data_IF_739825284874
#
_entry.id   IF_739825284874
#
_cell.length_a   1.000
_cell.length_b   1.000
_cell.length_c   1.000
_cell.angle_alpha   90.00
_cell.angle_beta   90.00
_cell.angle_gamma   90.00
#
_symmetry.space_group_name_H-M   'P 1'
#
loop_
_entity.id
_entity.type
_entity.pdbx_description
1 polymer ?
#
# COMPACT_ATOMS: atom_id res chain seq x y z
N UNK A 1 -3.66 8.38 58.25
CA UNK A 1 -4.06 8.37 56.67
C UNK A 1 -2.59 8.25 56.01
N UNK A 2 -2.41 7.13 55.20
CA UNK A 2 -1.22 6.73 54.75
C UNK A 2 -1.36 7.66 53.35
N UNK A 3 -0.20 8.55 52.96
CA UNK A 3 0.04 8.53 51.94
C UNK A 3 0.31 7.73 50.53
N UNK A 4 -0.30 7.99 49.71
CA UNK A 4 -0.42 6.81 48.76
C UNK A 4 1.27 7.15 47.36
N UNK A 5 2.27 6.43 48.12
CA UNK A 5 3.93 6.50 46.97
C UNK A 5 3.44 6.39 45.77
N UNK A 6 3.46 7.03 44.68
CA UNK A 6 3.43 6.57 43.31
C UNK A 6 4.78 6.23 43.05
N UNK A 7 5.92 4.94 42.36
CA UNK A 7 6.83 4.52 41.66
C UNK A 7 7.09 5.76 40.53
N UNK A 8 8.11 6.19 40.29
CA UNK A 8 8.67 6.95 39.63
C UNK A 8 9.85 6.26 38.73
N UNK A 9 10.37 6.79 37.49
CA UNK A 9 11.46 6.75 37.23
C UNK A 9 12.09 8.14 37.26
N UNK A 10 13.58 8.10 38.03
CA UNK A 10 14.13 9.12 37.86
C UNK A 10 15.57 9.48 36.83
N UNK A 11 15.67 10.44 36.04
CA UNK A 11 16.76 10.63 35.23
C UNK A 11 17.32 11.47 35.39
N UNK A 12 18.69 11.60 36.19
CA UNK A 12 19.84 11.89 36.90
C UNK A 12 20.03 13.12 36.03
N UNK A 13 20.44 12.75 34.61
CA UNK A 13 20.92 14.21 33.24
C UNK A 13 20.88 12.84 32.00
N UNK A 14 20.51 13.53 31.17
CA UNK A 14 20.45 13.43 29.92
C UNK A 14 21.59 12.44 29.18
N UNK A 15 22.70 12.58 30.44
CA UNK A 15 23.93 11.88 29.56
C UNK A 15 24.43 10.67 30.48
N UNK A 16 23.12 10.54 31.40
CA UNK A 16 23.45 9.39 32.75
C UNK A 16 23.42 7.84 31.92
N UNK A 17 24.25 7.13 32.54
CA UNK A 17 24.44 5.44 31.66
C UNK A 17 23.36 5.27 32.49
N UNK A 18 22.47 5.46 33.30
CA UNK A 18 21.86 4.65 34.44
C UNK A 18 19.87 5.56 34.59
N UNK A 19 19.38 4.68 35.03
CA UNK A 19 17.71 5.25 35.48
C UNK A 19 17.34 4.63 36.71
N UNK A 20 16.78 5.15 37.46
CA UNK A 20 16.66 5.49 38.89
C UNK A 20 15.40 5.25 39.04
N UNK A 21 14.66 4.01 39.40
CA UNK A 21 13.37 3.80 39.75
C UNK A 21 13.25 3.36 41.34
N UNK A 22 12.72 4.71 41.77
CA UNK A 22 12.42 5.20 43.72
C UNK A 22 11.07 4.70 43.60
N UNK A 23 11.09 3.64 44.37
CA UNK A 23 10.09 3.28 45.02
C UNK A 23 9.61 3.11 46.46
N UNK A 24 8.75 3.19 47.46
CA UNK A 24 8.62 3.05 48.50
C UNK A 24 9.84 1.90 49.48
N UNK A 25 10.03 0.95 49.18
CA UNK A 25 11.22 0.17 49.31
C UNK A 25 12.54 0.20 48.91
N UNK A 26 12.82 1.45 48.37
CA UNK A 26 14.17 1.97 48.20
C UNK A 26 14.12 1.95 46.65
N UNK A 27 15.31 2.04 46.32
CA UNK A 27 15.36 2.64 44.96
C UNK A 27 16.61 1.95 44.12
N UNK A 28 16.24 1.40 42.92
CA UNK A 28 16.75 0.48 41.84
C UNK A 28 17.75 1.18 40.85
N UNK A 29 19.01 1.05 40.79
CA UNK A 29 19.40 1.90 39.98
C UNK A 29 19.89 0.31 38.52
N UNK A 30 19.11 1.08 37.12
CA UNK A 30 19.49 0.10 36.10
C UNK A 30 19.99 0.71 34.87
N UNK A 31 21.32 -0.33 34.37
CA UNK A 31 21.64 0.31 33.22
C UNK A 31 21.18 0.79 32.05
N UNK A 32 21.43 1.77 31.32
CA UNK A 32 20.25 2.24 30.25
C UNK A 32 21.13 1.13 29.14
N UNK A 33 22.41 0.86 28.83
CA UNK A 33 22.62 -0.29 28.23
C UNK A 33 22.10 -1.88 28.47
N UNK A 34 21.70 -1.86 29.31
CA UNK A 34 20.98 -3.12 30.37
C UNK A 34 19.25 -3.41 29.35
N UNK A 35 18.76 -1.76 29.90
CA UNK A 35 17.53 -1.81 29.32
C UNK A 35 17.43 -1.69 27.88
N UNK A 36 18.49 -1.52 27.19
CA UNK A 36 18.44 -0.97 25.78
C UNK A 36 18.54 -2.89 25.35
N UNK A 37 19.37 -3.61 25.70
CA UNK A 37 19.91 -4.67 25.33
C UNK A 37 18.49 -5.54 25.50
N UNK A 38 18.01 -5.22 26.80
CA UNK A 38 16.95 -6.76 27.15
C UNK A 38 15.93 -5.97 26.23
N UNK A 39 15.52 -4.90 26.14
CA UNK A 39 14.42 -4.52 24.96
C UNK A 39 14.84 -5.01 23.44
N UNK A 40 15.97 -4.75 23.36
CA UNK A 40 16.47 -5.37 22.02
C UNK A 40 15.85 -7.31 21.84
N UNK A 41 16.00 -7.53 23.13
CA UNK A 41 15.78 -9.12 23.34
C UNK A 41 14.35 -9.76 23.44
N UNK A 42 13.41 -8.66 23.87
CA UNK A 42 12.40 -8.78 23.77
C UNK A 42 11.70 -8.80 22.14
N UNK A 43 11.98 -7.50 21.54
CA UNK A 43 11.65 -7.55 20.18
C UNK A 43 12.12 -8.97 19.28
N UNK A 44 13.16 -9.29 19.87
CA UNK A 44 13.71 -10.24 18.86
C UNK A 44 12.67 -11.27 18.96
N UNK A 45 12.51 -11.77 20.33
CA UNK A 45 11.32 -13.03 20.86
C UNK A 45 10.04 -12.88 20.58
N UNK A 46 9.79 -11.24 20.43
CA UNK A 46 8.27 -11.05 19.74
C UNK A 46 8.54 -11.35 18.64
N UNK A 47 9.58 -10.92 17.28
CA UNK A 47 9.52 -10.95 15.75
C UNK A 47 9.69 -12.56 15.57
N UNK A 48 10.76 -12.91 16.17
CA UNK A 48 10.54 -14.32 16.28
C UNK A 48 9.10 -15.72 16.41
N UNK A 49 8.30 -15.07 17.53
CA UNK A 49 7.12 -15.62 17.36
C UNK A 49 5.92 -15.14 16.68
N UNK A 50 6.50 -14.10 16.01
CA UNK A 50 5.42 -13.83 14.42
C UNK A 50 6.12 -14.51 13.82
N UNK A 51 7.20 -14.29 13.34
CA UNK A 51 7.74 -15.25 12.69
C UNK A 51 7.06 -16.90 12.39
N UNK A 52 6.93 -17.28 13.04
CA UNK A 52 6.72 -18.90 13.68
C UNK A 52 4.45 -19.03 13.50
N UNK A 53 3.96 -17.97 14.05
CA UNK A 53 2.47 -17.53 13.92
C UNK A 53 2.46 -17.42 12.29
N UNK A 54 3.22 -16.50 11.46
CA UNK A 54 3.31 -16.37 9.95
C UNK A 54 3.39 -17.74 9.10
N UNK A 55 4.73 -18.36 9.73
CA UNK A 55 5.04 -19.70 9.06
C UNK A 55 3.82 -20.60 9.21
N UNK A 56 3.32 -20.92 10.32
CA UNK A 56 2.04 -21.55 10.80
C UNK A 56 0.71 -21.96 9.98
N UNK A 57 0.44 -19.92 9.74
CA UNK A 57 -0.92 -20.14 9.08
C UNK A 57 -0.43 -20.61 7.39
N UNK A 58 0.52 -20.07 6.80
CA UNK A 58 1.05 -20.64 5.59
C UNK A 58 1.62 -22.39 5.15
N UNK A 59 1.46 -23.09 6.02
CA UNK A 59 1.45 -24.07 6.09
C UNK A 59 0.02 -24.56 5.97
N UNK A 60 -0.99 -24.00 6.58
CA UNK A 60 -2.23 -24.86 6.56
C UNK A 60 -3.00 -24.41 5.38
N UNK A 61 -2.45 -23.38 4.83
CA UNK A 61 -3.12 -22.55 3.33
C UNK A 61 -2.63 -23.78 2.37
N UNK A 62 -1.27 -24.36 2.60
CA UNK A 62 -0.46 -24.90 1.15
C UNK A 62 -1.40 -26.62 1.56
N UNK A 63 -1.54 -27.31 2.66
CA UNK A 63 -2.21 -28.46 3.13
C UNK A 63 -3.51 -28.61 2.33
N UNK A 64 -4.05 -27.39 2.31
CA UNK A 64 -5.84 -27.03 1.71
C UNK A 64 -5.48 -27.20 0.17
N UNK A 65 -4.06 -26.65 -0.50
CA UNK A 65 -3.56 -26.87 -2.01
C UNK A 65 -4.12 -27.95 -2.28
N UNK A 66 -2.72 -28.99 -2.22
CA UNK A 66 -2.93 -29.95 -2.67
C UNK A 66 -3.77 -31.41 -1.88
N UNK A 67 -4.74 -31.18 -1.14
CA UNK A 67 -5.35 -32.05 -1.16
C UNK A 67 -6.92 -31.85 -2.27
N UNK A 68 -6.68 -30.52 -2.47
CA UNK A 68 -7.86 -30.35 -3.72
C UNK A 68 -7.10 -30.39 -5.52
N UNK A 69 -5.76 -30.95 -5.46
CA UNK A 69 -5.24 -31.05 -6.52
C UNK A 69 -5.39 -32.54 -7.05
N UNK A 70 -5.74 -33.82 -5.72
CA UNK A 70 -5.87 -35.20 -5.99
C UNK A 70 -7.30 -35.59 -6.33
N UNK A 71 -7.94 -34.95 -6.65
CA UNK A 71 -9.61 -35.16 -7.27
C UNK A 71 -10.11 -34.01 -7.99
N UNK A 72 -9.31 -34.50 -9.35
CA UNK A 72 -9.89 -33.49 -10.86
C UNK A 72 -9.47 -33.84 -11.49
N UNK A 73 -9.91 -34.71 -12.14
CA UNK A 73 -10.01 -35.69 -13.68
C UNK A 73 -10.29 -34.64 -14.78
N UNK A 74 -9.42 -34.62 -15.88
CA UNK A 74 -10.15 -34.57 -17.01
C UNK A 74 -9.31 -32.95 -18.02
N UNK A 75 -9.04 -33.20 -18.85
CA UNK A 75 -8.75 -32.62 -20.15
C UNK A 75 -8.43 -31.56 -20.15
N UNK A 76 -7.35 -30.81 -21.29
CA UNK A 76 -6.80 -31.31 -22.65
C UNK A 76 -7.04 -29.72 -22.57
N UNK A 77 -6.11 -28.57 -23.20
CA UNK A 77 -6.19 -28.00 -24.66
C UNK A 77 -4.49 -27.48 -25.04
N UNK A 78 -3.97 -27.55 -25.99
CA UNK A 78 -3.06 -27.54 -26.64
C UNK A 78 -3.53 -26.51 -27.88
N UNK A 79 -2.81 -25.20 -27.81
CA UNK A 79 -2.95 -24.79 -29.22
C UNK A 79 -1.53 -23.72 -29.44
N UNK A 80 -0.48 -24.09 -30.27
CA UNK A 80 0.35 -23.05 -30.56
C UNK A 80 -0.09 -22.03 -31.54
N UNK A 81 0.02 -21.18 -32.07
CA UNK A 81 0.72 -20.56 -33.22
C UNK A 81 1.42 -19.33 -33.33
N UNK A 82 2.59 -18.96 -34.05
CA UNK A 82 3.79 -18.05 -34.38
C UNK A 82 2.82 -17.81 -35.70
N UNK A 83 3.00 -16.56 -35.82
CA UNK A 83 3.12 -15.79 -36.88
C UNK A 83 4.13 -14.67 -36.63
N UNK A 84 4.96 -14.15 -37.53
CA UNK A 84 5.99 -12.92 -37.77
C UNK A 84 5.70 -12.20 -38.84
N UNK A 85 4.80 -10.91 -38.61
CA UNK A 85 5.55 -9.85 -40.03
C UNK A 85 6.06 -8.62 -39.89
N UNK A 86 6.75 -7.92 -40.13
CA UNK A 86 7.80 -6.72 -40.03
C UNK A 86 6.85 -5.80 -40.15
N UNK A 87 6.95 -4.20 -39.65
CA UNK A 87 7.01 -2.78 -40.34
C UNK A 87 5.69 -2.34 -40.83
N UNK A 88 5.62 -1.63 -39.88
CA UNK A 88 5.27 -0.01 -39.94
C UNK A 88 5.02 1.09 -38.84
N UNK A 89 6.29 1.92 -38.52
CA UNK A 89 5.95 2.98 -37.79
C UNK A 89 4.60 3.83 -37.53
N UNK A 90 3.96 3.46 -36.75
CA UNK A 90 3.09 5.37 -36.58
C UNK A 90 2.51 4.87 -35.03
N UNK A 91 2.75 5.26 -33.97
CA UNK A 91 2.66 5.88 -32.70
C UNK A 91 1.59 5.38 -32.01
N UNK A 92 1.74 4.25 -31.36
CA UNK A 92 0.57 3.96 -29.91
C UNK A 92 1.22 3.28 -29.11
N UNK A 93 2.72 2.55 -29.29
CA UNK A 93 3.50 1.74 -28.28
C UNK A 93 3.05 2.01 -26.56
N UNK A 94 2.79 2.87 -26.45
CA UNK A 94 2.89 3.79 -24.64
C UNK A 94 0.88 3.15 -24.27
N UNK A 95 0.15 2.80 -25.33
CA UNK A 95 -1.48 2.61 -24.69
C UNK A 95 -1.26 1.03 -24.57
N UNK A 96 -0.79 0.18 -25.36
CA UNK A 96 -1.02 -1.70 -25.17
C UNK A 96 0.01 -2.13 -24.29
N UNK A 97 0.81 -1.20 -23.74
CA UNK A 97 1.48 -2.06 -22.49
C UNK A 97 0.94 -0.99 -21.15
N UNK A 98 -0.23 -0.48 -21.33
CA UNK A 98 -0.92 0.18 -20.16
C UNK A 98 -2.01 -0.88 -20.04
N UNK A 99 -2.47 -1.99 -20.85
CA UNK A 99 -3.59 -2.62 -20.87
C UNK A 99 -3.00 -4.16 -20.64
N UNK A 100 -2.02 -4.09 -20.55
CA UNK A 100 -0.98 -5.66 -20.78
C UNK A 100 -0.46 -6.13 -19.08
N UNK A 101 -0.97 -5.11 -18.40
CA UNK A 101 -0.39 -5.01 -16.65
C UNK A 101 -1.54 -4.69 -16.15
N UNK A 102 -2.62 -4.08 -16.39
CA UNK A 102 -4.02 -3.87 -15.30
C UNK A 102 -5.11 -4.18 -16.13
N UNK A 103 -5.81 -4.60 -15.07
CA UNK A 103 -7.36 -5.36 -15.70
C UNK A 103 -8.22 -3.88 -15.84
N UNK A 104 -7.65 -3.16 -14.97
CA UNK A 104 -8.84 -1.98 -14.81
C UNK A 104 -8.15 -0.79 -15.20
N UNK A 105 -8.07 0.08 -16.16
CA UNK A 105 -7.30 1.43 -16.43
C UNK A 105 -8.38 2.96 -16.15
N UNK A 106 -8.08 3.60 -15.37
CA UNK A 106 -9.06 4.50 -15.01
C UNK A 106 -8.60 5.98 -16.00
N UNK A 107 -9.07 6.17 -16.87
CA UNK A 107 -8.69 7.83 -17.79
C UNK A 107 -9.67 8.73 -16.71
N UNK A 108 -8.80 9.56 -15.97
CA UNK A 108 -9.82 10.78 -15.11
C UNK A 108 -9.46 12.24 -16.42
N UNK A 109 -10.44 12.02 -17.44
CA UNK A 109 -10.53 13.90 -18.03
C UNK A 109 -11.07 14.68 -17.42
N UNK A 110 -10.30 16.00 -16.28
CA UNK A 110 -10.78 16.66 -15.91
C UNK A 110 -11.20 17.83 -16.86
N UNK A 111 -12.32 18.37 -17.13
CA UNK A 111 -12.72 19.32 -17.30
C UNK A 111 -12.60 21.01 -16.41
N UNK A 112 -11.62 21.32 -17.76
CA UNK A 112 -10.97 22.92 -17.34
C UNK A 112 -11.92 23.86 -16.71
N UNK A 113 -11.79 23.45 -15.40
CA UNK A 113 -12.91 24.76 -14.28
C UNK A 113 -11.76 26.15 -14.74
N UNK A 114 -11.95 26.98 -15.52
CA UNK A 114 -11.66 28.04 -16.12
C UNK A 114 -11.65 29.18 -14.57
N UNK A 115 -10.90 29.56 -13.54
CA UNK A 115 -10.80 29.82 -12.36
C UNK A 115 -9.71 30.94 -12.67
N UNK A 116 -10.04 32.31 -13.04
CA UNK A 116 -9.55 33.76 -13.28
C UNK A 116 -7.78 33.89 -12.32
N UNK A 117 -6.51 34.20 -12.98
CA UNK A 117 -5.36 34.22 -12.82
C UNK A 117 -5.01 35.47 -11.62
N UNK A 118 -4.35 35.13 -10.77
CA UNK A 118 -2.79 35.88 -10.60
C UNK A 118 -2.72 35.29 -9.19
N UNK A 119 -1.61 34.19 -9.46
CA UNK A 119 -0.38 33.52 -8.55
C UNK A 119 -0.75 31.84 -8.91
N UNK A 120 0.51 32.25 -9.76
CA UNK A 120 1.14 30.55 -10.47
C UNK A 120 1.66 29.61 -9.16
N UNK A 121 0.61 28.90 -8.12
CA UNK A 121 1.38 27.59 -7.89
C UNK A 121 1.33 26.63 -8.69
N UNK A 122 2.91 26.22 -8.01
CA UNK A 122 3.27 25.29 -9.79
C UNK A 122 2.05 24.08 -10.08
N UNK A 123 2.23 24.11 -11.23
CA UNK A 123 0.99 23.49 -12.36
C UNK A 123 1.36 21.64 -11.16
N UNK A 124 0.03 21.18 -10.62
CA UNK A 124 0.21 20.34 -9.82
C UNK A 124 -0.46 19.53 -10.89
N UNK A 125 0.05 18.60 -11.59
CA UNK A 125 -0.29 17.84 -12.24
C UNK A 125 -0.60 16.68 -11.95
N UNK A 126 -2.49 16.95 -12.08
CA UNK A 126 -2.90 15.13 -11.60
C UNK A 126 -2.49 14.33 -12.35
N UNK A 127 -1.96 12.81 -11.71
CA UNK A 127 -1.77 11.27 -12.42
C UNK A 127 -2.74 11.79 -13.24
N UNK A 128 -2.64 11.63 -14.74
CA UNK A 128 -3.56 11.33 -15.77
C UNK A 128 -4.12 10.02 -16.43
N UNK A 129 -3.26 8.91 -15.85
CA UNK A 129 -2.99 7.64 -16.08
C UNK A 129 -2.61 6.80 -14.80
N UNK A 130 -3.24 5.90 -14.03
CA UNK A 130 -2.51 4.71 -13.58
C UNK A 130 -3.35 3.65 -13.70
N UNK A 131 -2.69 2.42 -13.88
CA UNK A 131 -3.35 1.03 -13.90
C UNK A 131 -3.52 0.66 -12.61
N UNK A 132 -4.36 -0.66 -12.12
CA UNK A 132 -4.56 -1.04 -11.11
C UNK A 132 -4.92 -2.85 -11.19
N UNK A 133 -4.50 -3.55 -10.63
CA UNK A 133 -4.81 -4.75 -10.28
C UNK A 133 -5.20 -5.36 -9.15
N UNK A 134 -6.24 -6.37 -9.13
CA UNK A 134 -6.84 -7.08 -8.19
C UNK A 134 -6.00 -8.06 -7.60
N UNK A 135 -4.99 -8.85 -6.47
CA UNK A 135 -4.79 -9.53 -6.17
C UNK A 135 -5.45 -10.36 -4.45
N UNK A 136 -5.24 -11.90 -4.40
CA UNK A 136 -6.10 -12.20 -3.29
C UNK A 136 -5.87 -11.86 -2.34
N UNK A 137 -4.97 -11.27 -1.66
CA UNK A 137 -4.22 -10.31 -0.28
C UNK A 137 -3.94 -9.21 -1.26
N UNK A 138 -3.63 -8.59 -2.06
CA UNK A 138 -3.36 -6.96 -1.99
C UNK A 138 -3.73 -6.82 -3.34
N UNK A 139 -3.81 -4.81 -3.40
CA UNK A 139 -4.08 -4.63 -4.29
C UNK A 139 -2.97 -3.61 -5.53
N UNK A 140 -2.54 -3.66 -6.62
CA UNK A 140 -1.38 -3.45 -6.87
C UNK A 140 -1.60 -2.29 -7.94
N UNK A 141 -1.41 -0.90 -7.31
CA UNK A 141 -1.49 0.24 -8.32
C UNK A 141 -0.29 0.57 -9.20
N UNK A 142 -0.15 1.12 -10.59
CA UNK A 142 0.83 0.72 -11.57
C UNK A 142 0.44 2.34 -12.26
N UNK A 143 2.09 2.95 -11.69
CA UNK A 143 2.20 4.36 -12.60
C UNK A 143 3.01 4.39 -13.31
N UNK A 144 3.09 4.65 -14.35
CA UNK A 144 3.98 4.61 -15.60
C UNK A 144 4.45 5.69 -15.72
N UNK A 145 5.92 7.09 -15.68
CA UNK A 145 5.57 7.83 -15.72
C UNK A 145 7.62 8.31 -16.02
N UNK A 146 7.55 9.40 -16.95
CA UNK A 146 9.37 9.69 -16.95
C UNK A 146 9.71 10.14 -16.26
N UNK A 147 8.96 10.84 -15.23
CA UNK A 147 9.46 11.31 -13.87
C UNK A 147 9.81 9.99 -12.92
N UNK A 148 9.50 8.55 -12.93
CA UNK A 148 9.72 7.58 -12.18
C UNK A 148 11.10 7.29 -12.48
N UNK A 149 11.55 7.43 -14.12
CA UNK A 149 12.83 6.17 -14.59
C UNK A 149 13.56 7.18 -14.16
N UNK A 150 13.95 7.91 -12.85
CA UNK A 150 15.25 8.48 -12.16
C UNK A 150 15.12 9.41 -11.22
N UNK A 151 14.03 8.53 -10.46
CA UNK A 151 13.51 9.27 -8.96
C UNK A 151 14.42 8.50 -7.83
N UNK A 152 14.85 8.90 -7.03
CA UNK A 152 15.36 8.58 -5.46
C UNK A 152 14.35 8.33 -4.84
N UNK A 153 14.48 7.74 -3.52
CA UNK A 153 13.53 7.13 -2.68
C UNK A 153 13.18 8.55 -1.76
N UNK A 154 14.09 9.36 -1.34
CA UNK A 154 12.85 10.63 -0.73
C UNK A 154 12.45 11.64 -1.94
N UNK A 155 12.06 11.27 -3.28
CA UNK A 155 11.69 12.24 -3.69
C UNK A 155 9.72 11.42 -3.69
N UNK A 156 9.77 10.34 -3.06
CA UNK A 156 8.15 10.04 -2.86
C UNK A 156 7.65 10.39 -1.95
N UNK A 157 6.52 11.01 -1.42
CA UNK A 157 5.87 10.97 -0.57
C UNK A 157 4.80 10.15 -0.10
N UNK A 158 4.59 9.48 0.54
CA UNK A 158 3.59 8.85 0.84
C UNK A 158 2.99 8.72 2.01
N UNK A 159 1.71 8.92 1.79
CA UNK A 159 0.79 8.88 2.98
C UNK A 159 -0.59 8.82 2.71
N UNK A 160 -0.27 7.49 3.87
CA UNK A 160 -1.65 6.61 4.15
C UNK A 160 -2.51 6.63 4.80
N UNK A 161 -3.70 6.00 5.00
CA UNK A 161 -4.45 5.49 5.83
C UNK A 161 -4.72 4.77 5.83
N UNK A 162 -6.02 3.97 6.61
CA UNK A 162 -7.11 2.65 6.61
C UNK A 162 -7.90 2.93 5.50
N UNK A 163 -8.23 3.65 4.81
CA UNK A 163 -9.45 3.96 3.41
C UNK A 163 -8.70 5.41 2.82
N UNK A 164 -7.45 5.55 2.35
CA UNK A 164 -7.09 6.63 1.69
C UNK A 164 -5.61 6.50 1.76
N UNK A 165 -5.26 7.02 0.73
CA UNK A 165 -3.91 7.09 -0.07
C UNK A 165 -3.76 8.00 -1.05
N UNK A 166 -2.58 9.13 -0.51
CA UNK A 166 -1.94 10.10 -1.24
C UNK A 166 -0.49 9.68 -1.46
N UNK A 167 -0.03 10.36 -2.58
CA UNK A 167 1.27 9.81 -2.92
C UNK A 167 1.43 11.19 -4.42
N UNK A 168 2.65 12.02 -3.29
CA UNK A 168 2.76 13.13 -4.07
C UNK A 168 4.68 13.23 -4.51
N UNK A 169 4.90 12.90 -6.17
CA UNK A 169 6.41 12.71 -6.56
C UNK A 169 7.06 13.88 -6.78
N UNK A 170 8.12 14.43 -6.01
CA UNK A 170 8.75 15.65 -6.13
C UNK A 170 9.82 16.00 -7.61
N UNK A 171 10.47 16.66 -7.84
CA UNK A 171 11.24 16.92 -8.64
C UNK A 171 12.22 16.99 -8.45
N UNK A 172 12.61 16.89 -7.02
CA UNK A 172 13.88 16.79 -6.04
C UNK A 172 13.62 16.37 -4.74
N UNK A 173 14.70 15.82 -3.73
CA UNK A 173 14.25 15.55 -2.44
C UNK A 173 13.92 17.07 -2.15
N UNK A 174 13.18 16.99 -1.15
CA UNK A 174 12.55 18.52 -0.79
C UNK A 174 11.93 19.91 -1.97
N UNK A 175 11.54 18.86 -3.24
CA UNK A 175 11.17 19.79 -4.35
C UNK A 175 10.25 20.21 -4.74
N UNK A 176 9.84 20.27 -5.78
CA UNK A 176 8.52 20.90 -5.92
C UNK A 176 7.64 19.51 -6.58
N UNK A 177 6.40 19.48 -5.96
CA UNK A 177 5.69 18.66 -6.23
C UNK A 177 5.54 18.23 -8.27
N UNK A 178 5.51 17.29 -9.03
CA UNK A 178 5.52 17.23 -10.01
C UNK A 178 4.29 16.44 -10.89
N UNK A 179 4.00 15.41 -9.80
CA UNK A 179 3.09 14.88 -9.94
C UNK A 179 2.12 14.32 -8.20
N UNK A 180 0.71 14.16 -8.48
CA UNK A 180 0.03 13.74 -7.31
C UNK A 180 -1.08 12.84 -7.77
N UNK A 181 -0.86 11.78 -6.95
CA UNK A 181 -1.99 10.15 -7.42
C UNK A 181 -3.01 10.71 -5.79
N UNK A 182 -4.04 10.89 -5.82
CA UNK A 182 -4.97 11.12 -4.44
C UNK A 182 -6.39 10.12 -4.67
N UNK A 183 -6.06 8.99 -3.92
CA UNK A 183 -7.54 8.20 -3.73
C UNK A 183 -8.15 8.58 -2.28
N UNK A 184 -9.25 9.09 -2.12
CA UNK A 184 -9.83 10.42 -0.85
C UNK A 184 -10.41 8.69 -0.29
N UNK A 185 -10.86 8.02 -0.88
CA UNK A 185 -12.00 6.55 -0.34
C UNK A 185 -11.37 5.33 -1.36
N UNK A 186 -10.55 4.63 -0.52
CA UNK A 186 -10.58 3.16 -1.07
C UNK A 186 -11.78 2.34 -1.13
N UNK A 187 -11.81 1.22 -2.04
CA UNK A 187 -12.75 0.71 -1.97
C UNK A 187 -13.03 -0.56 -0.79
N UNK A 188 -12.07 -0.91 -0.13
CA UNK A 188 -11.77 -1.26 1.11
C UNK A 188 -10.62 -0.87 2.04
N UNK A 189 -10.88 -1.21 3.22
CA UNK A 189 -9.37 -0.64 4.25
C UNK A 189 -8.18 -1.49 3.92
N UNK A 190 -7.30 -1.12 4.03
CA UNK A 190 -6.07 -1.74 4.03
C UNK A 190 -5.10 -1.52 5.13
N UNK A 191 -4.39 -2.53 5.55
CA UNK A 191 -3.67 -2.19 6.67
C UNK A 191 -1.81 -1.67 6.87
N UNK A 192 -1.48 -2.27 5.42
CA UNK A 192 -0.13 -1.56 4.58
C UNK A 192 -0.37 -1.23 3.20
N UNK A 193 1.04 -0.51 2.85
CA UNK A 193 1.31 0.30 1.93
C UNK A 193 2.48 -0.37 1.55
N UNK A 194 3.38 -0.47 1.18
CA UNK A 194 4.42 -0.50 0.07
C UNK A 194 5.25 -0.40 -1.30
N UNK A 195 6.02 -0.06 -1.67
CA UNK A 195 5.92 0.75 -2.79
C UNK A 195 7.55 0.29 -3.20
N UNK A 196 8.14 -0.33 -5.11
CA UNK A 196 8.51 -0.37 -5.42
C UNK A 196 8.81 0.51 -6.72
N UNK A 197 9.58 0.75 -7.51
CA UNK A 197 10.28 1.36 -8.81
C UNK A 197 10.88 0.37 -9.63
N UNK A 198 10.13 -0.03 -10.79
CA UNK A 198 10.66 -0.88 -11.52
C UNK A 198 11.21 -0.11 -13.26
N UNK A 199 12.50 -0.09 -13.35
CA UNK A 199 12.70 1.28 -14.47
C UNK A 199 11.73 2.17 -14.60
N UNK A 200 10.84 2.77 -15.01
CA UNK A 200 9.89 4.16 -15.57
C UNK A 200 8.62 3.64 -14.89
N UNK A 201 8.40 2.06 -13.82
CA UNK A 201 7.06 2.42 -13.08
C UNK A 201 7.08 2.12 -11.94
N UNK A 202 6.31 3.06 -11.07
CA UNK A 202 6.05 2.82 -10.07
C UNK A 202 4.81 2.14 -9.65
N UNK A 203 5.35 1.00 -8.72
CA UNK A 203 4.27 -0.17 -8.30
C UNK A 203 3.72 0.20 -7.06
N UNK A 204 2.86 0.59 -6.40
CA UNK A 204 2.19 0.72 -4.86
C UNK A 204 1.68 -0.40 -4.49
N UNK A 205 2.08 -1.19 -3.41
CA UNK A 205 0.82 -2.52 -3.04
C UNK A 205 0.58 -2.14 -1.85
N UNK A 206 -0.66 -2.43 -1.96
CA UNK A 206 -1.67 -1.98 -1.19
C UNK A 206 -2.19 -3.55 -0.33
N UNK A 207 -2.00 -3.93 0.99
CA UNK A 207 -2.18 -5.09 1.65
C UNK A 207 -3.61 -5.23 2.18
N UNK A 208 -4.39 -5.71 1.63
CA UNK A 208 -5.82 -5.87 2.37
C UNK A 208 -6.17 -6.05 3.45
N UNK A 209 -7.27 -5.75 4.44
CA UNK A 209 -7.38 -5.60 5.69
C UNK A 209 -8.92 -7.00 5.58
N UNK A 210 -9.08 -7.53 4.41
CA UNK A 210 -10.07 -8.52 4.35
C UNK A 210 -9.55 -9.27 2.75
N UNK A 211 -9.52 -10.54 2.71
CA UNK A 211 -9.30 -11.34 1.46
C UNK A 211 -10.25 -11.25 0.49
N UNK A 212 -11.31 -10.10 0.35
CA UNK A 212 -12.17 -9.94 -0.46
C UNK A 212 -11.90 -9.43 -1.81
N UNK A 213 -12.53 -9.24 -3.63
CA UNK A 213 -12.18 -8.87 -4.39
C UNK A 213 -12.47 -7.77 -4.13
N UNK A 214 -11.52 -6.84 -5.22
CA UNK A 214 -11.82 -5.45 -5.30
C UNK A 214 -12.46 -5.67 -6.77
N UNK A 215 -14.02 -4.53 -6.86
CA UNK A 215 -14.53 -4.38 -7.82
C UNK A 215 -14.23 -3.25 -8.63
N UNK A 216 -13.38 -1.76 -7.72
CA UNK A 216 -13.09 -0.71 -8.20
C UNK A 216 -12.14 -0.67 -6.98
N UNK A 217 -10.95 0.97 -7.28
CA UNK A 217 -10.11 0.90 -6.72
C UNK A 217 -10.58 2.03 -5.57
N UNK A 218 -11.48 2.35 -6.47
CA UNK A 218 -12.60 3.60 -5.30
C UNK A 218 -13.32 3.47 -4.24
N UNK A 219 -14.08 3.73 -3.44
CA UNK A 219 -15.13 3.00 -3.08
C UNK A 219 -16.23 4.09 -2.90
N UNK A 220 -16.40 5.28 -3.62
CA UNK A 220 -17.20 5.95 -4.42
C UNK A 220 -18.29 5.08 -5.09
N UNK A 221 -17.41 3.87 -5.96
CA UNK A 221 -17.94 3.33 -6.99
C UNK A 221 -18.96 1.89 -6.32
N UNK A 222 -18.78 1.57 -4.57
CA UNK A 222 -19.78 0.66 -3.81
C UNK A 222 -20.72 1.38 -3.68
N UNK A 223 -21.10 2.73 -3.44
CA UNK A 223 -22.30 3.78 -2.86
C UNK A 223 -23.21 3.62 -4.74
N UNK A 224 -22.86 3.58 -5.71
CA UNK A 224 -23.56 3.30 -6.57
C UNK A 224 -24.18 1.82 -7.10
N UNK A 225 -23.56 0.42 -6.60
CA UNK A 225 -24.37 -0.76 -6.78
C UNK A 225 -25.14 -1.24 -5.51
N UNK A 226 -24.77 -0.52 -4.87
CA UNK A 226 -26.09 -0.86 -3.23
C UNK A 226 -27.26 0.02 -3.56
N UNK A 227 -27.75 0.92 -4.78
CA UNK A 227 -28.55 2.08 -5.14
C UNK A 227 -29.48 1.28 -5.81
N UNK A 228 -28.68 -0.07 -6.70
CA UNK A 228 -30.06 -0.53 -7.82
C UNK A 228 -30.64 -1.57 -7.07
N UNK A 229 -31.72 -0.82 -6.28
CA UNK A 229 -32.84 -1.39 -5.84
C UNK A 229 -33.71 -1.91 -7.02
N UNK A 230 -34.00 -3.08 -7.88
CA UNK A 230 -34.53 -4.18 -8.94
C UNK A 230 -35.52 -3.60 -8.24
N UNK A 231 -36.68 -2.43 -9.09
CA UNK A 231 -38.14 -1.74 -8.47
C UNK A 231 -38.78 -3.01 -9.57
N UNK A 232 -39.11 -4.46 -8.68
CA UNK A 232 -39.57 -5.65 -8.72
C UNK A 232 -41.69 -5.53 -9.36
N UNK A 233 -41.60 -4.31 -9.59
CA UNK A 233 -43.07 -3.93 -10.00
C UNK A 233 -43.56 -3.74 -11.55
N UNK A 234 -42.33 -3.59 -12.16
CA UNK A 234 -42.43 -3.96 -13.67
C UNK A 234 -42.62 -5.15 -14.43
N UNK A 235 -42.84 -6.16 -13.28
CA UNK A 235 -42.79 -7.38 -14.51
C UNK A 235 -44.42 -7.93 -13.31
N UNK A 236 -45.38 -7.13 -13.44
CA UNK A 236 -47.01 -7.82 -13.48
C UNK A 236 -47.32 -7.44 -14.17
#
# INVERSE_FOLDING_TARGET
MGELFLPYIYVPSAEATYLKLVTPWGNVQMNKGFLLQLAGTVAVFVFTLLLIRCAANLNVALKKKINKKQGGNGEEDEEEDEEEDEDAESESDLDEKLVKKGDHSYYYTHQRKETNQKNKPAHKTMVSSYGWSDKKKTVDIFLTDNAVKKMKEEQLVLKWTNTSLSMDLLSAPGGRQVKSLVISTLFQEVTDVTWQVEKDTLTLTLVKAQELPWKSLNGAARKMEEHIEYDGSLYE
#
